data_IF_846362824317
#
_entry.id   IF_846362824317
#
_cell.length_a   1.000
_cell.length_b   1.000
_cell.length_c   1.000
_cell.angle_alpha   90.00
_cell.angle_beta   90.00
_cell.angle_gamma   90.00
#
_symmetry.space_group_name_H-M   'P 1'
#
loop_
_entity.id
_entity.type
_entity.pdbx_description
1 polymer ?
#
# COMPACT_ATOMS: atom_id res chain seq x y z
N UNK A 1 9.19 -10.85 1.50
CA UNK A 1 7.82 -10.56 0.70
C UNK A 1 6.91 -11.02 1.63
N UNK A 2 5.82 -10.36 1.25
CA UNK A 2 4.48 -10.45 2.27
C UNK A 2 3.65 -9.71 1.47
N UNK A 3 2.12 -10.03 1.33
CA UNK A 3 1.06 -10.02 0.91
C UNK A 3 0.53 -9.57 1.99
N UNK A 4 0.00 -7.99 1.97
CA UNK A 4 -1.14 -7.64 3.28
C UNK A 4 -2.73 -6.92 2.71
N UNK A 5 -3.71 -6.75 3.57
CA UNK A 5 -4.52 -6.53 3.27
C UNK A 5 -4.98 -5.22 3.14
N UNK A 6 -5.90 -4.19 2.87
CA UNK A 6 -5.98 -3.03 3.60
C UNK A 6 -5.39 -2.32 5.50
N UNK A 7 -5.74 -3.38 6.09
CA UNK A 7 -5.32 -2.99 7.33
C UNK A 7 -3.96 -3.61 7.63
N UNK A 8 -2.94 -3.75 6.61
CA UNK A 8 -1.70 -3.90 6.99
C UNK A 8 -1.10 -5.63 7.61
N UNK A 9 -2.66 -6.46 7.44
CA UNK A 9 -2.47 -7.94 8.02
C UNK A 9 -1.88 -8.93 6.92
N UNK A 10 -1.37 -9.85 7.32
CA UNK A 10 -1.58 -11.01 5.93
C UNK A 10 -2.47 -11.39 5.21
N UNK A 11 -2.65 -11.00 4.41
CA UNK A 11 -4.14 -11.83 3.49
C UNK A 11 -4.40 -13.21 3.91
N UNK A 12 -5.68 -13.14 4.77
CA UNK A 12 -6.32 -14.73 4.60
C UNK A 12 -6.34 -15.51 3.62
N UNK A 13 -6.55 -17.02 3.17
CA UNK A 13 -7.04 -17.40 2.28
C UNK A 13 -8.23 -16.84 1.75
N UNK A 14 -9.46 -16.41 2.42
CA UNK A 14 -10.84 -16.44 1.89
C UNK A 14 -10.69 -14.91 1.19
N UNK A 15 -9.97 -14.08 1.93
CA UNK A 15 -9.20 -12.04 1.32
C UNK A 15 -8.57 -12.37 -0.22
N UNK A 16 -7.74 -13.54 -0.14
CA UNK A 16 -7.08 -14.02 -1.71
C UNK A 16 -8.32 -14.56 -2.66
N UNK A 17 -9.02 -15.36 -2.29
CA UNK A 17 -10.48 -16.04 -3.27
C UNK A 17 -11.30 -14.54 -3.90
N UNK A 18 -11.81 -14.45 -2.50
CA UNK A 18 -13.11 -13.22 -2.54
C UNK A 18 -12.98 -12.13 -2.03
N UNK A 19 -11.96 -11.43 -1.62
CA UNK A 19 -11.40 -10.20 -0.66
C UNK A 19 -11.52 -9.45 -1.76
N UNK A 20 -11.90 -8.08 -1.62
CA UNK A 20 -11.57 -6.73 -2.49
C UNK A 20 -10.56 -6.92 -3.31
N UNK A 21 -10.19 -6.22 -4.50
CA UNK A 21 -8.82 -6.25 -5.17
C UNK A 21 -8.05 -5.22 -4.81
N UNK A 22 -7.82 -5.04 -3.85
CA UNK A 22 -7.25 -4.12 -2.71
C UNK A 22 -6.30 -4.83 -2.08
N UNK A 23 -5.07 -4.65 -1.61
CA UNK A 23 -3.64 -5.10 -1.17
C UNK A 23 -2.28 -4.19 -1.12
N UNK A 24 -1.78 -4.72 -0.12
CA UNK A 24 -0.28 -4.51 -0.18
C UNK A 24 1.14 -5.04 -0.27
N UNK A 25 1.94 -5.14 -0.57
CA UNK A 25 3.01 -6.08 -1.42
C UNK A 25 4.10 -5.66 -0.48
N UNK A 26 4.93 -6.08 0.40
CA UNK A 26 6.35 -5.60 0.96
C UNK A 26 7.30 -6.43 0.16
N UNK A 27 7.77 -5.62 -0.38
CA UNK A 27 9.58 -5.85 -0.76
C UNK A 27 10.32 -5.69 0.06
N UNK A 28 11.28 -6.81 0.41
CA UNK A 28 12.80 -6.78 1.07
C UNK A 28 12.68 -6.11 2.23
N UNK A 29 11.26 -5.91 3.03
CA UNK A 29 10.43 -5.08 4.52
C UNK A 29 11.31 -3.87 4.10
N UNK A 30 11.28 -3.14 2.64
CA UNK A 30 11.49 -1.52 2.62
C UNK A 30 10.86 -1.21 1.64
N UNK A 31 10.38 -1.71 0.04
CA UNK A 31 9.08 -1.54 -0.36
C UNK A 31 8.51 -1.92 -0.39
N UNK A 32 7.34 -0.75 -0.44
CA UNK A 32 5.94 -1.38 -0.38
C UNK A 32 4.84 -0.71 -1.39
N UNK A 33 4.31 -1.93 -1.88
CA UNK A 33 3.32 -1.15 -3.46
C UNK A 33 2.01 -1.29 -2.66
N UNK A 34 1.36 -0.45 -2.52
CA UNK A 34 0.07 -0.64 -2.04
C UNK A 34 -1.15 -0.12 -3.48
N UNK A 35 -2.25 -1.11 -3.71
CA UNK A 35 -2.89 -1.38 -5.10
C UNK A 35 -4.63 -1.02 -4.55
N UNK A 36 -5.16 -0.21 -4.88
CA UNK A 36 -6.76 0.30 -4.76
C UNK A 36 -6.96 -0.20 -6.24
N UNK A 37 -7.27 -1.76 -6.71
CA UNK A 37 -8.02 -1.88 -7.76
C UNK A 37 -9.14 -2.00 -8.00
N UNK A 38 -10.27 -1.53 -6.82
CA UNK A 38 -11.62 -1.42 -6.88
C UNK A 38 -11.93 0.04 -7.32
N UNK A 39 -13.03 0.37 -7.64
CA UNK A 39 -13.80 1.66 -8.07
C UNK A 39 -13.97 3.03 -6.97
N UNK A 40 -13.83 2.60 -6.10
CA UNK A 40 -13.78 3.70 -5.16
C UNK A 40 -12.64 4.18 -4.42
N UNK A 41 -12.48 5.31 -4.16
CA UNK A 41 -11.94 5.92 -3.09
C UNK A 41 -11.20 5.04 -1.74
N UNK A 42 -9.97 4.71 -1.56
CA UNK A 42 -10.49 3.33 -0.11
C UNK A 42 -8.94 4.31 0.78
N UNK A 43 -9.22 4.29 1.82
CA UNK A 43 -8.07 4.06 3.25
C UNK A 43 -7.32 3.10 3.55
N UNK A 44 -6.11 3.28 3.40
CA UNK A 44 -4.91 2.13 3.23
C UNK A 44 -3.95 2.45 4.35
N UNK A 45 -4.22 1.53 4.92
CA UNK A 45 -3.46 1.36 6.69
C UNK A 45 -2.15 0.86 6.05
N UNK A 46 -0.85 1.47 6.59
CA UNK A 46 0.55 1.10 6.00
C UNK A 46 0.84 0.21 6.98
N UNK A 47 1.74 -1.03 6.88
CA UNK A 47 2.26 -1.61 8.11
C UNK A 47 3.18 -0.55 8.92
N UNK A 48 3.65 -0.79 9.92
CA UNK A 48 4.73 -0.30 11.07
C UNK A 48 5.82 0.30 10.41
N UNK A 49 6.11 1.69 10.22
CA UNK A 49 7.14 2.04 9.63
C UNK A 49 7.00 3.40 9.73
N UNK A 50 8.25 3.75 9.01
CA UNK A 50 8.61 5.52 8.32
C UNK A 50 8.05 5.17 6.58
N UNK A 51 7.49 5.51 6.35
CA UNK A 51 6.84 5.30 4.52
C UNK A 51 6.96 6.53 3.87
N UNK A 52 7.57 6.80 3.18
CA UNK A 52 7.48 7.97 1.85
C UNK A 52 7.39 7.27 0.31
N UNK A 53 6.15 8.00 0.16
CA UNK A 53 6.09 7.56 -1.48
C UNK A 53 7.42 8.06 -2.24
N UNK A 54 7.39 7.49 -3.41
CA UNK A 54 9.10 7.65 -4.24
C UNK A 54 8.85 7.78 -5.65
N UNK A 55 9.30 8.41 -6.72
CA UNK A 55 9.17 8.50 -7.73
C UNK A 55 8.74 7.32 -8.34
N UNK A 56 7.83 7.60 -9.56
CA UNK A 56 7.06 8.47 -10.26
C UNK A 56 5.83 8.45 -9.52
N UNK A 57 5.42 8.30 -8.20
CA UNK A 57 4.02 8.20 -7.17
C UNK A 57 4.65 9.91 -6.81
N UNK A 58 5.56 10.60 -6.24
CA UNK A 58 5.92 11.17 -5.79
C UNK A 58 7.35 12.00 -6.33
N UNK A 59 7.35 13.49 -6.18
CA UNK A 59 8.99 14.15 -6.38
C UNK A 59 9.73 13.31 -5.34
N UNK A 60 11.14 13.84 -5.85
CA UNK A 60 12.71 13.59 -5.23
C UNK A 60 12.14 14.06 -3.88
N UNK A 61 12.94 13.22 -2.48
CA UNK A 61 13.32 13.92 -1.35
C UNK A 61 11.67 14.56 -0.95
N UNK A 62 10.65 13.71 -1.00
CA UNK A 62 8.83 13.72 -0.19
C UNK A 62 9.17 13.38 1.01
N UNK A 63 8.77 14.43 1.69
CA UNK A 63 9.22 14.57 3.08
C UNK A 63 7.15 13.69 3.57
N UNK A 64 6.95 14.07 2.87
CA UNK A 64 5.33 13.13 3.63
C UNK A 64 5.72 11.78 4.45
N UNK A 65 5.48 11.43 5.25
CA UNK A 65 5.48 10.42 6.05
C UNK A 65 3.96 9.82 6.17
N UNK A 66 3.93 9.05 5.07
CA UNK A 66 2.49 7.76 4.99
C UNK A 66 2.02 6.97 5.80
N UNK A 67 1.17 6.87 7.22
CA UNK A 67 0.71 5.81 7.68
C UNK A 67 -0.29 5.42 7.15
N UNK A 68 -1.40 6.65 6.51
CA UNK A 68 -2.19 5.62 5.70
C UNK A 68 -2.31 6.87 4.60
N UNK A 69 -3.06 5.61 3.26
CA UNK A 69 -2.81 6.53 2.34
C UNK A 69 -3.97 6.41 1.47
N UNK A 70 -4.78 7.43 1.36
CA UNK A 70 -5.95 7.13 0.66
C UNK A 70 -5.85 7.00 -1.03
N UNK A 71 -6.16 5.63 -1.11
CA UNK A 71 -5.76 5.26 -2.23
C UNK A 71 -6.92 5.36 -3.42
N UNK A 72 -6.51 6.33 -4.77
CA UNK A 72 -7.51 6.54 -5.41
C UNK A 72 -8.18 5.30 -6.28
N UNK A 73 -9.10 5.45 -6.53
CA UNK A 73 -10.12 4.03 -7.25
C UNK A 73 -9.29 4.02 -8.82
N UNK A 74 -8.86 2.38 -9.19
CA UNK A 74 -7.69 1.42 -9.77
C UNK A 74 -6.55 2.43 -9.81
N UNK A 75 -6.09 3.04 -8.46
CA UNK A 75 -4.80 3.64 -8.11
C UNK A 75 -3.99 2.62 -7.66
N UNK A 76 -2.37 2.65 -7.81
CA UNK A 76 -1.71 2.30 -6.90
C UNK A 76 -0.43 3.42 -6.44
N UNK A 77 0.33 3.42 -5.61
CA UNK A 77 1.56 3.82 -5.05
C UNK A 77 2.53 3.01 -4.53
N UNK A 78 3.55 3.38 -5.27
CA UNK A 78 5.13 2.77 -4.07
C UNK A 78 5.76 3.41 -2.83
N UNK A 79 5.86 3.32 -2.01
CA UNK A 79 6.27 3.80 -0.63
C UNK A 79 8.10 2.58 -0.79
N UNK A 80 8.63 3.81 -0.12
CA UNK A 80 9.89 3.20 0.45
C UNK A 80 9.89 3.46 2.23
N UNK A 81 10.84 2.31 2.73
CA UNK A 81 10.81 2.73 4.09
C UNK A 81 12.26 4.29 4.47
N UNK A 82 12.19 4.64 5.17
CA UNK A 82 13.21 5.16 5.46
C UNK A 82 14.25 4.46 6.62
#
# INVERSE_FOLDING_TARGET
MRWLNKNAQTLSADEWQNGPKLMQILLSDRFLIAVNATLEVTDIVLPEGVWRAVPPFAGEDNPVITAVWQGPAHGLCVFQRG
#
